data_IF_937431060574
#
_entry.id   IF_937431060574
#
_cell.length_a   1.000
_cell.length_b   1.000
_cell.length_c   1.000
_cell.angle_alpha   90.00
_cell.angle_beta   90.00
_cell.angle_gamma   90.00
#
_symmetry.space_group_name_H-M   'P 1'
#
loop_
_entity.id
_entity.type
_entity.pdbx_description
1 polymer ?
#
# COMPACT_ATOMS: atom_id res chain seq x y z
N UNK A 1 4.03 -25.00 -21.47
CA UNK A 1 2.99 -23.99 -20.68
C UNK A 1 3.70 -24.32 -19.23
N UNK A 2 4.71 -23.68 -18.40
CA UNK A 2 6.00 -22.46 -18.78
C UNK A 2 5.33 -21.61 -18.60
N UNK A 3 5.67 -20.45 -17.38
CA UNK A 3 5.57 -19.47 -16.56
C UNK A 3 3.74 -19.05 -16.05
N UNK A 4 3.73 -18.96 -15.39
CA UNK A 4 3.24 -18.03 -14.19
C UNK A 4 3.42 -18.48 -12.53
N UNK A 5 3.76 -19.18 -12.20
CA UNK A 5 4.52 -19.62 -10.53
C UNK A 5 5.52 -18.95 -9.68
N UNK A 6 6.16 -18.11 -10.43
CA UNK A 6 7.40 -17.17 -9.82
C UNK A 6 7.39 -16.01 -9.57
N UNK A 7 6.27 -15.00 -9.32
CA UNK A 7 6.75 -13.84 -8.63
C UNK A 7 6.31 -13.75 -7.26
N UNK A 8 5.57 -14.81 -6.59
CA UNK A 8 5.17 -14.17 -5.14
C UNK A 8 5.69 -14.63 -3.81
N UNK A 9 6.78 -15.37 -4.18
CA UNK A 9 8.08 -15.51 -3.00
C UNK A 9 8.95 -15.26 -2.87
N UNK A 10 9.52 -13.72 -2.65
CA UNK A 10 10.73 -13.28 -1.95
C UNK A 10 10.73 -12.21 -1.86
N UNK A 11 10.47 -11.55 -1.45
CA UNK A 11 10.85 -9.60 -0.31
C UNK A 11 10.71 -9.56 0.89
N UNK A 12 11.20 -10.23 1.76
CA UNK A 12 11.10 -10.41 3.15
C UNK A 12 12.71 -10.55 3.87
N UNK A 13 13.24 -9.49 3.92
CA UNK A 13 14.52 -9.62 4.87
C UNK A 13 15.87 -10.38 3.94
N UNK A 14 16.30 -9.36 3.40
CA UNK A 14 18.13 -9.49 3.31
C UNK A 14 18.71 -7.82 2.58
N UNK A 15 18.46 -6.64 3.04
CA UNK A 15 19.51 -5.61 2.73
C UNK A 15 20.32 -5.43 3.83
N UNK A 16 20.97 -6.33 4.31
CA UNK A 16 22.19 -5.68 5.20
C UNK A 16 23.62 -6.22 4.02
N UNK A 17 24.49 -5.23 4.48
CA UNK A 17 25.56 -5.68 3.84
C UNK A 17 25.52 -5.71 2.25
N UNK A 18 25.72 -4.52 1.68
CA UNK A 18 27.12 -3.91 0.98
C UNK A 18 26.94 -2.85 1.07
N UNK A 19 26.97 -2.07 1.48
CA UNK A 19 27.68 -0.43 2.09
C UNK A 19 28.99 -0.87 1.43
N UNK A 20 29.41 -0.51 0.03
CA UNK A 20 30.25 -0.12 -0.74
C UNK A 20 30.25 1.22 -0.57
N UNK A 21 31.31 1.79 0.28
CA UNK A 21 31.79 3.18 0.63
C UNK A 21 31.97 4.22 -0.61
N UNK A 22 30.41 4.77 -0.87
CA UNK A 22 31.38 6.11 -2.26
C UNK A 22 32.32 6.60 -1.46
N UNK A 23 33.85 6.86 -1.60
CA UNK A 23 34.86 7.86 -0.54
C UNK A 23 34.28 9.13 -1.01
N UNK A 24 33.51 10.17 -0.07
CA UNK A 24 33.25 11.29 -0.73
C UNK A 24 34.59 11.74 -0.15
N UNK A 25 35.36 12.17 -0.35
CA UNK A 25 37.09 13.06 -0.14
C UNK A 25 36.59 14.46 -0.13
N UNK A 26 36.88 15.00 0.46
CA UNK A 26 37.42 16.85 0.75
C UNK A 26 38.05 16.70 -0.50
N UNK A 27 37.69 18.29 -1.23
CA UNK A 27 37.97 18.67 -2.59
C UNK A 27 39.34 18.96 -2.17
N UNK A 28 40.46 18.05 -3.50
CA UNK A 28 41.74 18.04 -3.48
C UNK A 28 42.31 19.62 -3.97
N UNK A 29 42.58 20.95 -3.13
CA UNK A 29 43.45 22.30 -3.63
C UNK A 29 44.72 22.42 -3.95
N UNK A 30 44.74 22.66 -5.04
CA UNK A 30 46.30 23.09 -5.28
C UNK A 30 46.93 24.09 -4.27
N UNK A 31 48.34 24.20 -4.23
CA UNK A 31 48.07 24.98 -3.48
C UNK A 31 48.46 26.43 -3.51
N UNK A 32 48.28 27.00 -4.76
CA UNK A 32 47.81 27.88 -5.57
C UNK A 32 45.83 28.43 -4.76
N UNK A 33 45.31 27.66 -5.03
CA UNK A 33 43.59 27.47 -4.68
C UNK A 33 43.78 27.47 -3.41
N UNK A 34 44.32 27.17 -2.25
CA UNK A 34 44.58 26.92 -1.03
C UNK A 34 45.19 28.50 -0.56
N UNK A 35 46.09 28.86 -1.55
CA UNK A 35 46.80 30.68 -0.93
C UNK A 35 45.50 31.54 -1.20
N UNK A 36 44.46 31.47 -2.17
CA UNK A 36 43.61 32.26 -2.44
C UNK A 36 42.50 32.12 -1.59
N UNK A 37 42.35 30.84 -1.09
CA UNK A 37 41.30 30.31 -0.28
C UNK A 37 41.34 31.58 1.36
N UNK A 38 42.86 31.39 1.41
CA UNK A 38 42.97 31.94 3.02
C UNK A 38 42.98 33.46 2.50
N UNK A 39 43.72 33.56 1.68
CA UNK A 39 43.52 35.66 1.22
C UNK A 39 42.12 35.81 1.27
N UNK A 40 40.95 35.30 0.49
CA UNK A 40 40.09 35.25 0.28
C UNK A 40 38.40 34.87 1.34
N UNK A 41 38.79 35.16 2.84
CA UNK A 41 37.82 34.00 3.53
C UNK A 41 36.21 34.04 3.26
N UNK A 42 35.87 35.00 2.52
CA UNK A 42 34.77 35.35 2.03
C UNK A 42 34.17 36.21 0.33
N UNK A 43 33.63 35.30 0.04
CA UNK A 43 33.37 35.55 -1.35
C UNK A 43 31.92 35.82 -1.61
N UNK A 44 32.24 37.52 -1.87
CA UNK A 44 30.70 38.28 -2.73
C UNK A 44 29.98 37.65 -3.70
N UNK A 45 28.70 37.55 -3.77
CA UNK A 45 28.64 36.98 -5.16
C UNK A 45 27.17 37.94 -5.14
N UNK A 46 26.42 38.56 -6.52
CA UNK A 46 25.19 38.64 -6.99
C UNK A 46 24.02 38.16 -7.25
N UNK A 47 22.69 38.36 -6.71
CA UNK A 47 22.01 37.33 -7.17
C UNK A 47 20.75 37.93 -7.33
N UNK A 48 20.04 37.91 -8.17
CA UNK A 48 18.31 39.38 -8.51
C UNK A 48 17.49 38.63 -7.55
N UNK A 49 16.94 39.73 -7.22
CA UNK A 49 15.58 39.30 -6.13
C UNK A 49 14.91 38.47 -6.69
N UNK A 50 14.41 38.76 -8.37
CA UNK A 50 13.31 37.40 -8.38
C UNK A 50 13.47 36.17 -8.15
N UNK A 51 14.73 35.47 -7.39
CA UNK A 51 15.18 34.41 -6.85
C UNK A 51 14.91 34.28 -5.41
N UNK A 52 14.85 35.17 -4.87
CA UNK A 52 14.09 35.45 -3.17
C UNK A 52 13.39 34.06 -3.13
N UNK A 53 12.32 33.58 -3.74
CA UNK A 53 11.89 32.24 -3.30
C UNK A 53 12.37 31.10 -3.40
N UNK A 54 13.86 30.90 -4.32
CA UNK A 54 14.52 30.02 -4.02
C UNK A 54 15.64 30.37 -2.93
N UNK A 55 15.71 31.33 -2.41
CA UNK A 55 16.19 31.75 -1.32
C UNK A 55 16.01 31.72 -0.05
N UNK A 56 14.51 31.41 0.32
CA UNK A 56 13.61 31.70 1.46
C UNK A 56 13.46 30.27 1.30
N UNK A 57 13.04 29.24 0.23
CA UNK A 57 13.15 27.62 0.39
C UNK A 57 14.24 27.11 0.95
N UNK A 58 15.22 27.58 1.14
CA UNK A 58 16.05 27.29 1.95
C UNK A 58 17.41 26.85 0.84
N UNK A 59 17.15 26.40 -0.44
CA UNK A 59 17.86 25.77 -1.69
C UNK A 59 19.60 26.23 -1.66
N UNK A 60 19.41 28.23 -1.80
CA UNK A 60 20.76 28.74 -1.79
C UNK A 60 21.37 28.83 -0.79
N UNK A 61 20.92 28.77 0.77
CA UNK A 61 21.53 28.85 2.02
C UNK A 61 21.92 27.31 2.18
N UNK A 62 21.51 26.27 2.09
CA UNK A 62 21.84 25.03 2.13
C UNK A 62 22.82 24.45 1.16
N UNK A 63 23.16 25.28 -0.25
CA UNK A 63 23.51 24.89 -1.10
C UNK A 63 25.34 25.65 -0.72
N UNK A 64 25.12 26.76 -0.32
CA UNK A 64 26.31 27.52 -0.10
C UNK A 64 27.03 27.07 1.48
N UNK A 65 26.27 26.58 2.62
CA UNK A 65 26.50 26.08 4.01
C UNK A 65 27.25 24.45 3.08
N UNK A 66 27.16 23.42 2.22
CA UNK A 66 27.65 22.81 1.61
C UNK A 66 28.97 22.81 0.98
N UNK A 67 28.98 24.32 0.27
CA UNK A 67 30.23 24.52 -0.26
C UNK A 67 31.39 25.41 0.29
N UNK A 68 30.82 25.59 1.49
CA UNK A 68 31.37 25.80 2.67
C UNK A 68 32.05 24.89 3.15
N UNK A 69 31.50 23.67 3.46
CA UNK A 69 32.29 22.40 4.33
C UNK A 69 32.98 21.73 3.39
N UNK A 70 32.92 21.97 1.93
CA UNK A 70 33.92 21.42 1.22
C UNK A 70 35.13 22.93 0.71
N UNK A 71 35.15 23.55 1.28
CA UNK A 71 35.79 24.86 0.29
C UNK A 71 36.51 25.51 1.62
N UNK A 72 35.79 25.60 2.67
CA UNK A 72 36.01 26.80 3.49
C UNK A 72 35.78 28.07 3.48
N UNK A 73 35.12 28.38 2.40
CA UNK A 73 34.65 29.38 1.83
C UNK A 73 33.34 29.76 2.35
N UNK A 74 33.19 31.34 2.97
CA UNK A 74 32.29 31.99 3.40
C UNK A 74 31.44 32.93 1.71
N UNK A 75 30.55 32.67 2.23
CA UNK A 75 29.82 33.27 0.72
C UNK A 75 28.67 34.22 1.25
N UNK A 76 28.77 35.46 0.82
CA UNK A 76 27.53 36.55 1.02
C UNK A 76 27.18 36.91 -0.19
N UNK A 77 25.68 37.44 -0.06
CA UNK A 77 25.26 37.84 -1.25
C UNK A 77 24.79 39.05 -1.43
N UNK A 78 24.88 39.72 -2.38
CA UNK A 78 24.73 40.96 -2.78
C UNK A 78 23.63 41.28 -3.56
N UNK A 79 22.31 41.58 -3.40
CA UNK A 79 21.26 41.47 -4.02
C UNK A 79 21.14 42.75 -5.31
N UNK A 80 20.59 42.32 -6.24
CA UNK A 80 20.26 43.26 -7.82
C UNK A 80 18.98 43.13 -8.07
N UNK A 81 18.46 44.02 -8.14
CA UNK A 81 16.77 44.08 -9.03
C UNK A 81 17.23 44.74 -10.13
N UNK A 82 18.00 44.90 -10.93
CA UNK A 82 18.49 44.59 -12.12
C UNK A 82 19.70 43.92 -12.92
N UNK A 83 19.92 43.76 -13.85
CA UNK A 83 21.31 43.47 -15.11
C UNK A 83 22.10 44.52 -14.90
N UNK A 84 21.78 45.26 -15.08
CA UNK A 84 22.93 46.81 -15.05
C UNK A 84 23.71 46.87 -13.56
N UNK A 85 22.91 46.30 -12.39
CA UNK A 85 23.07 46.81 -10.98
C UNK A 85 24.42 45.39 -11.05
N UNK A 86 23.97 44.21 -11.40
CA UNK A 86 24.99 43.32 -11.35
C UNK A 86 26.26 43.09 -12.38
N UNK A 87 25.98 44.15 -13.27
CA UNK A 87 27.03 44.30 -14.36
C UNK A 87 27.99 45.33 -13.51
N UNK A 88 27.59 46.07 -13.10
CA UNK A 88 28.26 47.23 -12.32
C UNK A 88 29.16 46.27 -10.93
N UNK A 89 28.49 45.50 -10.21
CA UNK A 89 29.07 45.45 -8.96
C UNK A 89 30.30 44.15 -9.63
N UNK A 90 29.85 43.17 -10.62
CA UNK A 90 31.07 42.48 -11.02
C UNK A 90 32.36 43.40 -11.92
N UNK A 91 32.14 44.42 -12.19
CA UNK A 91 33.04 45.28 -13.48
C UNK A 91 34.29 45.86 -12.26
N UNK A 92 32.92 46.61 -11.01
CA UNK A 92 34.05 46.98 -9.92
C UNK A 92 34.40 46.11 -9.16
N UNK A 93 34.24 44.73 -9.20
CA UNK A 93 35.12 44.06 -8.30
C UNK A 93 34.46 43.33 -6.98
N UNK A 94 33.12 44.32 -6.74
CA UNK A 94 32.18 44.30 -5.60
C UNK A 94 31.96 42.94 -5.06
N UNK A 95 31.85 41.40 -6.43
CA UNK A 95 31.41 40.58 -6.08
C UNK A 95 31.82 39.74 -7.26
N UNK A 96 32.81 38.56 -6.92
CA UNK A 96 33.52 37.64 -7.66
C UNK A 96 32.31 36.61 -8.69
N UNK A 97 31.20 36.60 -8.36
CA UNK A 97 30.31 35.99 -9.46
C UNK A 97 29.15 36.33 -9.33
N UNK A 98 27.94 36.07 -10.27
CA UNK A 98 26.99 36.16 -10.74
C UNK A 98 26.11 34.81 -11.23
N UNK A 99 25.18 35.02 -9.55
CA UNK A 99 24.06 33.78 -10.29
C UNK A 99 23.28 34.06 -11.27
N UNK A 100 23.19 33.04 -12.36
CA UNK A 100 21.76 32.73 -13.25
C UNK A 100 22.03 34.61 -13.64
N UNK A 101 23.11 34.70 -14.63
CA UNK A 101 23.32 35.52 -15.60
C UNK A 101 21.99 35.80 -16.80
N UNK A 102 22.46 36.77 -17.65
CA UNK A 102 22.08 36.90 -18.49
C UNK A 102 22.70 36.80 -19.96
N UNK A 103 22.39 37.23 -21.28
CA UNK A 103 23.48 37.42 -22.63
C UNK A 103 23.78 38.51 -21.98
N UNK A 104 23.36 39.60 -21.80
CA UNK A 104 23.99 41.30 -21.91
C UNK A 104 25.03 40.76 -20.68
N UNK A 105 24.99 40.31 -19.59
CA UNK A 105 26.12 40.32 -18.66
C UNK A 105 27.31 39.52 -19.19
N UNK A 106 27.32 38.65 -20.02
CA UNK A 106 28.21 37.56 -20.41
C UNK A 106 28.70 38.61 -21.94
N UNK A 107 28.42 39.17 -22.43
CA UNK A 107 28.62 40.26 -23.63
C UNK A 107 29.47 41.75 -22.52
N UNK A 108 29.03 41.61 -21.76
CA UNK A 108 29.66 43.17 -21.31
C UNK A 108 30.55 42.68 -20.20
N UNK A 109 31.21 41.55 -19.41
CA UNK A 109 32.14 41.59 -18.69
C UNK A 109 32.80 40.45 -18.92
N UNK A 110 34.32 39.99 -19.29
CA UNK A 110 34.88 39.06 -19.61
C UNK A 110 35.55 38.20 -18.33
N UNK A 111 34.59 36.77 -19.07
CA UNK A 111 34.45 35.65 -17.77
C UNK A 111 34.09 34.52 -18.23
N UNK A 112 33.62 33.68 -17.24
CA UNK A 112 33.22 32.11 -17.78
C UNK A 112 32.07 31.69 -17.10
N UNK A 113 31.27 30.89 -17.63
CA UNK A 113 29.86 29.68 -17.15
C UNK A 113 30.61 29.17 -16.75
N UNK A 114 30.09 28.47 -15.08
CA UNK A 114 30.10 27.40 -14.52
C UNK A 114 29.08 26.33 -15.21
N UNK A 115 30.16 24.80 -14.73
CA UNK A 115 29.17 24.06 -15.55
C UNK A 115 27.62 23.62 -14.47
N UNK A 116 26.05 23.35 -15.02
CA UNK A 116 25.26 23.41 -14.21
C UNK A 116 25.25 23.33 -13.00
N UNK A 117 24.64 24.22 -12.10
CA UNK A 117 24.23 23.49 -10.91
C UNK A 117 23.57 22.92 -10.44
N UNK A 118 22.25 22.92 -11.08
CA UNK A 118 21.13 22.12 -11.01
C UNK A 118 20.37 22.50 -12.49
N UNK A 119 19.53 21.91 -12.44
CA UNK A 119 18.61 21.73 -13.55
C UNK A 119 17.40 22.09 -13.50
N UNK A 120 16.68 23.01 -13.92
CA UNK A 120 15.06 23.53 -13.81
C UNK A 120 14.16 22.91 -15.33
N UNK A 121 12.85 23.11 -14.85
CA UNK A 121 12.06 22.91 -16.47
C UNK A 121 10.97 23.56 -16.20
N UNK A 122 11.06 24.37 -17.52
CA UNK A 122 9.52 25.33 -16.98
C UNK A 122 8.20 24.67 -17.49
N UNK A 123 7.54 25.50 -17.06
CA UNK A 123 6.04 24.67 -17.04
C UNK A 123 4.92 25.64 -17.18
N UNK A 124 4.10 26.18 -17.77
CA UNK A 124 2.97 26.40 -18.02
C UNK A 124 1.66 26.99 -16.92
N UNK A 125 1.76 28.13 -16.27
CA UNK A 125 0.51 28.33 -15.14
C UNK A 125 -0.11 29.09 -15.76
N UNK A 126 -1.43 28.64 -15.36
CA UNK A 126 -3.03 29.28 -15.95
C UNK A 126 -3.71 29.63 -14.26
N UNK A 127 -4.61 30.38 -14.47
CA UNK A 127 -5.92 30.25 -13.19
C UNK A 127 -6.89 29.31 -13.32
N UNK A 128 -7.25 29.02 -12.43
CA UNK A 128 -8.18 27.80 -12.46
C UNK A 128 -9.80 27.85 -13.11
N UNK A 129 -10.04 29.24 -13.20
CA UNK A 129 -11.19 29.16 -14.03
C UNK A 129 -11.39 29.43 -15.72
N UNK A 130 -10.43 28.79 -16.08
CA UNK A 130 -9.72 28.33 -17.63
C UNK A 130 -10.38 26.80 -17.30
N UNK A 131 -11.03 25.96 -18.33
CA UNK A 131 -11.55 24.56 -18.15
C UNK A 131 -10.76 24.31 -19.32
N UNK A 132 -9.79 24.67 -20.07
CA UNK A 132 -8.99 24.28 -20.93
C UNK A 132 -7.74 24.98 -21.56
N UNK A 133 -6.57 24.53 -20.58
CA UNK A 133 -5.35 24.83 -21.12
C UNK A 133 -5.29 24.36 -22.93
N UNK A 134 -5.13 24.98 -23.96
CA UNK A 134 -4.74 24.35 -24.96
C UNK A 134 -3.62 23.77 -25.08
N UNK A 135 -3.25 22.47 -26.02
CA UNK A 135 -1.50 22.38 -25.98
C UNK A 135 -0.32 23.12 -26.59
N UNK A 136 -1.04 24.60 -26.98
CA UNK A 136 -0.64 25.26 -27.41
C UNK A 136 -0.62 26.71 -26.98
N UNK A 137 -0.09 27.20 -25.80
CA UNK A 137 -0.78 28.83 -25.35
C UNK A 137 -0.29 29.60 -27.13
N UNK A 138 -1.87 30.42 -26.78
CA UNK A 138 -1.82 31.89 -27.90
C UNK A 138 -0.79 32.50 -27.28
N UNK A 139 0.56 33.47 -28.21
CA UNK A 139 1.40 33.71 -27.62
C UNK A 139 1.30 35.35 -27.25
N UNK A 140 0.31 35.83 -27.84
CA UNK A 140 0.11 37.53 -27.28
C UNK A 140 -0.69 37.42 -25.85
N UNK A 141 -1.42 36.57 -25.18
CA UNK A 141 -1.61 36.33 -24.21
C UNK A 141 -0.83 35.78 -22.65
N UNK A 142 0.70 35.31 -23.45
CA UNK A 142 1.26 34.77 -22.57
C UNK A 142 2.36 35.18 -21.59
N UNK A 143 2.22 35.43 -20.57
CA UNK A 143 3.97 35.78 -19.87
C UNK A 143 4.88 35.18 -19.83
N UNK A 144 6.54 35.74 -20.03
CA UNK A 144 7.43 34.71 -19.71
C UNK A 144 7.93 35.49 -18.74
N UNK A 145 8.10 34.61 -17.61
CA UNK A 145 9.61 34.63 -16.55
C UNK A 145 10.85 34.88 -17.11
N UNK A 146 11.13 35.75 -16.89
CA UNK A 146 12.57 36.64 -17.22
C UNK A 146 13.47 35.14 -16.25
N UNK A 147 13.90 34.33 -16.79
CA UNK A 147 15.06 33.01 -16.09
C UNK A 147 16.53 33.40 -16.11
N UNK A 148 17.04 34.44 -17.07
CA UNK A 148 18.39 35.15 -17.42
C UNK A 148 18.26 34.11 -18.61
N UNK A 149 19.84 33.21 -18.11
CA UNK A 149 20.22 32.84 -19.58
C UNK A 149 19.93 31.71 -20.27
N UNK A 150 20.09 31.74 -21.79
CA UNK A 150 19.65 30.61 -22.57
C UNK A 150 17.90 30.68 -22.41
N UNK A 151 17.58 31.92 -21.82
CA UNK A 151 15.93 32.20 -22.48
C UNK A 151 16.10 33.43 -23.33
N UNK A 152 15.32 32.90 -24.83
CA UNK A 152 14.97 33.61 -25.53
C UNK A 152 13.69 34.51 -25.43
N UNK A 153 13.44 35.90 -24.87
CA UNK A 153 12.22 36.07 -25.44
C UNK A 153 11.72 35.40 -26.67
N UNK A 154 10.00 35.31 -26.94
CA UNK A 154 9.67 34.66 -28.04
C UNK A 154 9.31 35.90 -28.91
N UNK A 155 9.87 35.81 -29.82
CA UNK A 155 10.08 36.76 -31.01
C UNK A 155 8.35 37.74 -31.26
N UNK A 156 7.17 37.16 -30.76
CA UNK A 156 5.60 37.26 -31.22
C UNK A 156 4.70 37.78 -30.03
N UNK A 157 5.17 38.97 -29.16
CA UNK A 157 3.68 39.72 -28.11
C UNK A 157 3.98 38.84 -27.31
N UNK A 158 5.11 38.14 -26.62
CA UNK A 158 4.49 37.90 -24.82
C UNK A 158 5.66 38.50 -24.37
N UNK A 159 5.15 39.24 -23.28
CA UNK A 159 5.45 40.17 -22.12
C UNK A 159 6.76 39.13 -21.32
N UNK A 160 8.07 40.02 -21.09
CA UNK A 160 8.77 39.84 -20.13
C UNK A 160 9.19 40.40 -18.82
N UNK A 161 8.53 39.16 -17.49
CA UNK A 161 8.74 40.00 -16.38
C UNK A 161 9.41 39.21 -15.31
N UNK A 162 10.20 39.63 -14.19
CA UNK A 162 11.32 39.51 -13.59
C UNK A 162 10.53 39.00 -11.86
N UNK A 163 9.41 39.26 -11.77
CA UNK A 163 8.39 39.55 -10.28
C UNK A 163 7.51 38.02 -10.30
N UNK A 164 7.80 37.11 -9.80
CA UNK A 164 6.88 35.57 -9.78
C UNK A 164 5.41 36.47 -9.29
N UNK A 165 5.51 37.36 -8.12
CA UNK A 165 4.06 37.63 -7.86
C UNK A 165 3.38 38.83 -8.62
N UNK A 166 4.08 39.46 -9.46
CA UNK A 166 3.45 40.54 -10.61
C UNK A 166 2.82 39.67 -11.83
N UNK A 167 3.16 37.87 -11.94
CA UNK A 167 3.01 37.31 -13.04
C UNK A 167 1.80 36.52 -12.41
N UNK A 168 1.74 36.55 -11.31
CA UNK A 168 0.10 36.09 -10.61
C UNK A 168 -0.90 36.73 -10.24
N UNK A 169 -0.26 37.53 -9.73
CA UNK A 169 -1.13 39.19 -9.99
C UNK A 169 -2.19 39.25 -11.64
N UNK A 170 -1.32 39.55 -12.45
CA UNK A 170 -1.74 39.20 -13.87
C UNK A 170 -2.94 38.43 -14.38
N UNK A 171 -2.18 37.03 -13.99
CA UNK A 171 -3.21 35.73 -13.90
C UNK A 171 -4.65 36.17 -13.80
N UNK A 172 -4.61 36.22 -12.09
CA UNK A 172 -6.23 36.42 -11.39
C UNK A 172 -6.88 38.15 -11.79
N UNK A 173 -5.97 38.86 -12.57
CA UNK A 173 -6.48 40.43 -12.72
C UNK A 173 -7.19 39.92 -14.41
N UNK A 174 -6.99 38.51 -15.21
CA UNK A 174 -7.57 37.85 -16.63
C UNK A 174 -6.79 39.40 -17.65
N UNK A 175 -5.72 40.15 -16.92
CA UNK A 175 -4.62 40.45 -17.71
C UNK A 175 -3.63 39.53 -18.81
N UNK A 176 -3.66 38.36 -18.11
CA UNK A 176 -2.72 37.20 -18.99
C UNK A 176 -3.15 36.40 -18.89
N UNK A 177 -3.45 35.20 -19.86
CA UNK A 177 -4.10 33.85 -19.77
C UNK A 177 -3.24 32.94 -18.79
N UNK A 178 -1.92 33.00 -19.81
CA UNK A 178 -0.74 31.92 -19.21
C UNK A 178 0.51 32.72 -18.79
N UNK A 179 1.05 31.96 -17.93
CA UNK A 179 2.89 32.21 -17.92
C UNK A 179 3.54 31.24 -17.79
N UNK A 180 4.54 31.30 -18.24
CA UNK A 180 5.47 30.19 -18.60
C UNK A 180 6.79 30.69 -17.85
N UNK A 181 7.12 29.56 -16.48
CA UNK A 181 7.95 29.61 -15.69
C UNK A 181 8.52 28.72 -15.22
N UNK A 182 9.78 28.72 -14.31
CA UNK A 182 10.26 27.62 -13.64
C UNK A 182 9.56 26.91 -12.87
N UNK A 183 9.16 25.97 -13.16
CA UNK A 183 8.51 24.84 -12.16
C UNK A 183 8.24 24.92 -10.72
N UNK A 184 9.81 25.03 -9.69
CA UNK A 184 9.76 25.73 -8.71
C UNK A 184 8.66 26.64 -8.02
N UNK A 185 9.35 27.76 -8.76
CA UNK A 185 8.15 29.20 -8.74
C UNK A 185 6.89 29.09 -9.00
N UNK A 186 6.55 28.29 -9.90
CA UNK A 186 4.64 27.88 -10.21
C UNK A 186 4.33 27.21 -8.85
N UNK A 187 5.15 25.86 -8.63
CA UNK A 187 5.01 25.38 -7.16
C UNK A 187 5.00 26.57 -5.86
N UNK A 188 5.90 27.23 -5.70
CA UNK A 188 5.82 28.50 -4.86
C UNK A 188 4.98 29.44 -4.95
N UNK A 189 4.38 29.86 -5.63
CA UNK A 189 3.14 30.54 -5.95
C UNK A 189 1.92 29.74 -5.31
N UNK A 190 1.63 28.58 -5.72
CA UNK A 190 0.48 27.84 -5.79
C UNK A 190 0.32 27.38 -4.59
N UNK A 191 1.26 27.60 -3.71
CA UNK A 191 1.18 27.52 -2.20
C UNK A 191 0.88 28.58 -1.32
N UNK A 192 0.58 29.60 -1.58
CA UNK A 192 0.32 30.97 -1.34
C UNK A 192 -1.52 31.01 -1.61
N UNK A 193 -1.90 31.20 -0.27
CA UNK A 193 -3.03 31.61 -0.02
C UNK A 193 -3.97 31.97 -1.17
N UNK A 194 -3.43 33.24 -1.31
CA UNK A 194 -3.81 33.97 -2.70
C UNK A 194 -3.60 33.29 -4.01
N UNK A 195 -3.02 32.48 -4.14
CA UNK A 195 -3.01 31.52 -5.49
C UNK A 195 -3.00 30.23 -5.68
N UNK A 196 -3.86 29.84 -4.67
CA UNK A 196 -3.94 28.36 -4.64
C UNK A 196 -5.04 27.69 -5.83
N UNK A 197 -5.41 28.38 -6.54
CA UNK A 197 -6.63 28.20 -7.67
C UNK A 197 -5.53 28.45 -9.03
N UNK A 198 -4.27 27.39 -9.02
CA UNK A 198 -3.19 27.83 -10.44
C UNK A 198 -2.91 26.33 -10.30
N UNK A 199 -3.55 26.14 -12.36
CA UNK A 199 -2.77 24.96 -12.85
C UNK A 199 -2.10 24.91 -13.19
N UNK A 200 -0.75 23.91 -12.74
CA UNK A 200 0.48 23.87 -13.42
C UNK A 200 0.62 22.71 -14.85
N UNK A 201 1.14 23.08 -15.44
CA UNK A 201 1.16 21.54 -16.85
C UNK A 201 2.90 22.01 -16.73
N UNK A 202 3.41 20.48 -17.48
CA UNK A 202 5.05 20.51 -18.02
C UNK A 202 4.81 21.34 -19.46
N UNK A 203 5.93 22.24 -19.60
CA UNK A 203 6.49 22.83 -21.07
C UNK A 203 6.94 22.28 -21.59
N UNK A 204 6.61 21.36 -22.81
CA UNK A 204 8.15 20.50 -23.26
C UNK A 204 9.25 19.91 -22.85
N UNK A 205 10.27 18.84 -23.07
CA UNK A 205 10.67 18.23 -22.22
C UNK A 205 12.33 18.65 -22.10
N UNK A 206 12.41 20.13 -22.69
CA UNK A 206 13.87 20.36 -22.56
C UNK A 206 14.42 21.54 -21.04
N UNK A 207 15.06 20.42 -20.60
CA UNK A 207 15.39 21.33 -19.37
C UNK A 207 16.42 22.55 -19.46
N UNK A 208 16.49 23.77 -18.65
CA UNK A 208 17.74 24.11 -18.36
C UNK A 208 18.66 24.29 -17.31
N UNK A 209 19.63 24.78 -17.65
CA UNK A 209 20.79 24.62 -16.73
C UNK A 209 20.78 26.10 -15.89
N UNK A 210 20.73 25.99 -14.42
CA UNK A 210 21.36 27.37 -13.74
C UNK A 210 22.85 27.07 -13.43
N UNK A 211 23.70 28.07 -14.02
CA UNK A 211 24.68 28.61 -14.02
C UNK A 211 25.35 29.91 -13.16
N UNK A 212 26.57 29.98 -13.08
CA UNK A 212 27.05 30.91 -12.42
C UNK A 212 27.95 31.57 -13.37
N UNK A 213 27.86 32.57 -13.68
CA UNK A 213 29.24 33.53 -13.93
C UNK A 213 30.64 33.85 -13.31
N UNK A 214 31.56 33.46 -13.54
CA UNK A 214 32.75 34.12 -12.52
C UNK A 214 33.55 34.95 -13.61
N UNK A 215 33.51 36.39 -13.00
CA UNK A 215 35.21 36.83 -14.00
C UNK A 215 36.22 36.59 -13.50
N UNK A 216 37.12 36.62 -15.15
CA UNK A 216 38.14 36.39 -15.29
C UNK A 216 39.37 36.45 -14.50
N UNK A 217 38.84 37.66 -13.40
CA UNK A 217 39.61 38.36 -12.60
C UNK A 217 39.96 37.63 -11.39
N UNK A 218 38.74 36.70 -11.10
CA UNK A 218 38.38 35.33 -10.08
C UNK A 218 38.52 33.98 -10.88
N UNK A 219 39.31 33.92 -11.86
CA UNK A 219 40.00 32.38 -12.45
C UNK A 219 40.01 31.35 -11.56
N UNK A 220 40.55 31.53 -9.96
CA UNK A 220 40.94 30.57 -9.24
C UNK A 220 40.03 29.84 -8.55
N UNK A 221 38.53 30.23 -8.11
CA UNK A 221 37.65 30.65 -8.01
C UNK A 221 36.92 29.83 -8.90
N UNK A 222 36.90 30.09 -9.84
CA UNK A 222 35.82 28.51 -11.12
C UNK A 222 36.77 27.19 -10.56
N UNK A 223 37.71 27.20 -10.46
CA UNK A 223 38.59 25.70 -10.43
C UNK A 223 37.80 25.42 -8.44
N UNK A 224 37.89 26.11 -7.82
CA UNK A 224 37.54 25.78 -6.19
C UNK A 224 36.04 25.48 -6.16
N UNK A 225 35.01 26.22 -6.90
CA UNK A 225 33.74 26.24 -7.19
C UNK A 225 33.08 24.89 -7.81
N UNK A 226 34.07 24.59 -8.85
CA UNK A 226 34.05 23.30 -9.30
C UNK A 226 34.61 21.92 -8.81
N UNK A 227 35.26 21.88 -8.09
CA UNK A 227 35.76 21.07 -7.40
C UNK A 227 34.60 20.89 -5.69
N UNK A 228 34.28 22.04 -5.74
CA UNK A 228 33.40 21.77 -4.49
C UNK A 228 31.97 21.25 -4.79
N UNK A 229 32.43 21.59 -5.74
CA UNK A 229 30.26 21.17 -6.36
C UNK A 229 30.24 19.74 -6.93
N UNK A 230 31.90 19.23 -7.48
CA UNK A 230 31.78 17.72 -7.52
C UNK A 230 31.83 16.73 -6.59
N UNK A 231 32.31 17.65 -5.47
CA UNK A 231 32.68 16.87 -3.80
C UNK A 231 31.86 16.81 -3.33
N UNK A 232 30.41 18.09 -3.77
CA UNK A 232 29.58 17.64 -2.53
C UNK A 232 28.61 16.46 -2.82
N UNK A 233 28.11 15.66 -2.52
CA UNK A 233 27.13 14.47 -2.43
C UNK A 233 26.28 14.30 -3.11
N UNK A 234 26.49 13.81 -3.91
CA UNK A 234 24.74 13.62 -5.03
C UNK A 234 23.28 13.56 -4.50
N UNK A 235 23.50 12.43 -3.56
CA UNK A 235 22.45 12.15 -2.70
C UNK A 235 22.04 13.37 -1.78
N UNK A 236 22.83 14.67 -1.41
CA UNK A 236 22.53 15.73 -0.77
C UNK A 236 21.99 16.32 -1.93
N UNK A 237 23.05 16.88 -3.14
CA UNK A 237 21.85 17.07 -3.72
C UNK A 237 20.75 16.91 -4.62
N UNK A 238 20.56 16.06 -5.23
CA UNK A 238 19.13 15.21 -5.06
C UNK A 238 18.15 15.75 -4.03
N UNK A 239 18.43 15.33 -2.44
CA UNK A 239 17.58 16.36 -1.54
C UNK A 239 17.18 17.65 -1.70
N UNK A 240 18.17 18.16 -1.65
CA UNK A 240 18.10 19.49 -1.87
C UNK A 240 17.03 20.13 -3.30
N UNK A 241 17.16 19.50 -4.43
CA UNK A 241 16.76 20.12 -5.24
C UNK A 241 15.31 19.63 -5.64
N UNK A 242 15.21 18.84 -4.74
CA UNK A 242 13.79 18.01 -5.01
C UNK A 242 12.51 18.88 -4.71
N UNK A 243 11.48 18.41 -5.58
CA UNK A 243 10.20 19.18 -5.20
C UNK A 243 9.30 18.28 -4.22
N UNK A 244 9.03 18.81 -2.99
CA UNK A 244 8.07 18.35 -1.83
C UNK A 244 6.71 17.64 -2.45
N UNK A 245 5.87 18.68 -3.23
CA UNK A 245 4.60 18.50 -4.29
C UNK A 245 4.30 17.80 -4.69
N UNK A 246 4.98 17.29 -5.64
CA UNK A 246 5.10 16.34 -6.66
C UNK A 246 5.22 14.86 -6.05
N UNK A 247 5.96 14.56 -5.11
CA UNK A 247 6.26 13.32 -4.31
C UNK A 247 4.97 12.82 -3.65
N UNK A 248 4.06 13.92 -2.95
CA UNK A 248 2.90 13.63 -1.62
C UNK A 248 1.77 14.03 -2.03
N UNK A 249 1.45 13.62 -3.04
CA UNK A 249 -0.52 14.00 -3.02
C UNK A 249 -1.08 12.62 -3.37
N UNK A 250 -0.36 11.64 -4.02
CA UNK A 250 -1.13 10.07 -4.60
C UNK A 250 -1.04 9.08 -3.42
N UNK A 251 0.20 9.22 -2.48
CA UNK A 251 0.24 8.47 -1.70
C UNK A 251 -0.48 8.04 -0.85
N UNK A 252 -0.86 9.24 0.07
CA UNK A 252 -1.68 8.80 1.76
C UNK A 252 -3.42 8.20 1.10
N UNK A 253 -3.75 8.47 -0.10
CA UNK A 253 -4.98 7.43 -0.84
C UNK A 253 -4.69 6.34 -0.96
N UNK A 254 -3.64 6.01 -1.25
CA UNK A 254 -3.11 4.00 -1.46
C UNK A 254 -3.22 3.61 -0.24
N UNK A 255 -1.92 4.53 0.63
CA UNK A 255 -2.00 3.61 1.74
C UNK A 255 -3.22 3.37 2.65
N UNK A 256 -3.98 4.72 2.65
CA UNK A 256 -5.58 4.66 2.82
C UNK A 256 -6.48 3.14 2.55
N UNK A 257 -6.73 3.01 1.04
CA UNK A 257 -7.55 1.89 0.53
C UNK A 257 -6.64 0.58 0.78
N UNK A 258 -4.96 0.35 0.80
CA UNK A 258 -4.64 -1.08 1.20
C UNK A 258 -4.91 -1.20 2.81
N UNK A 259 -4.97 -0.32 3.67
CA UNK A 259 -5.80 -0.55 5.35
C UNK A 259 -6.89 -0.74 4.80
N UNK A 260 -7.89 -0.28 4.29
CA UNK A 260 -9.38 -0.57 4.39
C UNK A 260 -9.27 -2.25 3.76
N UNK A 261 -8.54 -2.81 2.66
CA UNK A 261 -8.46 -4.07 2.23
C UNK A 261 -7.92 -5.34 3.37
N UNK A 262 -6.69 -4.52 4.46
CA UNK A 262 -6.74 -5.23 5.37
C UNK A 262 -7.48 -5.84 6.29
N UNK A 263 -8.15 -4.18 6.88
CA UNK A 263 -9.04 -4.68 7.68
C UNK A 263 -10.36 -5.35 7.21
N UNK A 264 -10.69 -5.17 6.08
CA UNK A 264 -12.02 -6.26 5.54
C UNK A 264 -11.73 -7.56 5.72
N UNK A 265 -10.33 -7.98 4.97
CA UNK A 265 -10.16 -9.68 4.95
C UNK A 265 -10.02 -10.06 6.68
N UNK A 266 -9.52 -8.86 7.32
CA UNK A 266 -9.25 -9.69 8.67
C UNK A 266 -10.86 -10.28 9.55
N UNK A 267 -11.65 -9.42 9.12
CA UNK A 267 -13.26 -9.54 9.67
C UNK A 267 -13.72 -10.53 8.84
N UNK A 268 -13.56 -10.90 8.04
CA UNK A 268 -14.12 -11.71 6.94
C UNK A 268 -13.67 -13.20 7.24
N UNK A 269 -12.10 -13.43 7.93
CA UNK A 269 -11.66 -14.59 8.35
C UNK A 269 -12.41 -15.28 9.48
N UNK A 270 -12.32 -13.56 10.27
CA UNK A 270 -13.09 -14.22 11.64
C UNK A 270 -14.09 -15.00 11.44
N UNK A 271 -15.23 -14.40 10.54
CA UNK A 271 -16.81 -14.85 10.22
C UNK A 271 -16.34 -16.26 9.60
N UNK A 272 -16.02 -16.55 8.93
CA UNK A 272 -15.89 -17.90 8.66
C UNK A 272 -15.22 -18.48 9.41
N UNK A 273 -14.18 -18.35 10.36
CA UNK A 273 -13.48 -19.39 11.41
C UNK A 273 -14.84 -19.32 12.82
N UNK A 274 -15.39 -18.43 12.91
CA UNK A 274 -16.70 -18.97 13.71
C UNK A 274 -17.51 -19.44 13.57
N UNK A 275 -18.01 -19.09 11.93
CA UNK A 275 -18.89 -20.38 11.34
C UNK A 275 -18.30 -22.17 11.10
N UNK A 276 -17.58 -22.08 10.92
CA UNK A 276 -16.71 -23.69 10.79
C UNK A 276 -16.73 -23.82 12.11
N UNK A 277 -16.29 -23.55 13.65
CA UNK A 277 -16.03 -23.99 14.20
C UNK A 277 -17.61 -24.26 14.90
N UNK A 278 -18.77 -23.14 15.07
CA UNK A 278 -19.93 -23.51 14.91
C UNK A 278 -20.70 -24.84 14.20
N UNK A 279 -20.61 -24.76 13.07
CA UNK A 279 -21.24 -26.28 12.21
C UNK A 279 -20.42 -27.35 12.77
N UNK A 280 -18.88 -27.47 13.07
CA UNK A 280 -18.49 -28.66 13.79
C UNK A 280 -19.23 -29.10 15.27
N UNK A 281 -18.91 -28.32 16.08
CA UNK A 281 -20.42 -28.02 17.15
C UNK A 281 -21.50 -28.86 16.87
N UNK A 282 -22.02 -28.49 16.17
CA UNK A 282 -23.17 -29.27 15.74
C UNK A 282 -23.21 -30.44 14.85
N UNK A 283 -22.55 -30.74 14.23
CA UNK A 283 -22.46 -32.13 13.94
C UNK A 283 -21.83 -32.87 14.44
N UNK A 284 -21.20 -32.58 15.96
CA UNK A 284 -21.04 -33.94 17.11
C UNK A 284 -22.00 -34.04 17.90
N UNK A 285 -23.50 -33.01 18.10
CA UNK A 285 -23.92 -33.15 18.94
C UNK A 285 -24.87 -33.99 18.24
N UNK A 286 -25.70 -34.08 17.20
CA UNK A 286 -26.09 -35.11 16.23
C UNK A 286 -25.32 -36.35 16.58
N UNK A 287 -24.27 -36.44 16.44
CA UNK A 287 -23.81 -37.91 16.19
C UNK A 287 -23.88 -38.39 17.85
N UNK A 288 -23.62 -37.57 18.78
CA UNK A 288 -23.64 -38.15 20.19
C UNK A 288 -25.38 -38.61 20.16
N UNK A 289 -26.22 -37.95 20.20
CA UNK A 289 -27.89 -38.18 20.20
C UNK A 289 -27.89 -39.35 19.55
N UNK A 290 -27.14 -39.56 18.13
CA UNK A 290 -27.70 -40.75 17.57
C UNK A 290 -27.10 -41.65 18.35
N UNK A 291 -26.39 -42.27 18.76
CA UNK A 291 -25.25 -43.14 19.63
C UNK A 291 -26.33 -43.61 20.62
N UNK A 292 -26.89 -42.07 21.95
CA UNK A 292 -27.03 -42.64 22.70
C UNK A 292 -28.73 -42.73 22.56
N UNK A 293 -29.63 -42.56 21.21
CA UNK A 293 -30.71 -43.16 21.20
C UNK A 293 -30.85 -44.48 20.35
N UNK A 294 -29.40 -45.05 19.27
CA UNK A 294 -28.86 -46.52 19.59
C UNK A 294 -29.03 -47.10 20.34
N UNK A 295 -28.52 -46.81 21.33
CA UNK A 295 -28.27 -47.76 22.15
C UNK A 295 -29.34 -48.00 23.21
N UNK A 296 -29.54 -47.00 23.38
CA UNK A 296 -31.46 -47.25 24.59
C UNK A 296 -32.25 -47.70 24.02
N UNK A 297 -32.24 -47.88 21.73
CA UNK A 297 -33.16 -48.45 21.13
C UNK A 297 -32.51 -50.69 21.45
N UNK A 298 -31.15 -50.61 21.97
CA UNK A 298 -30.82 -51.68 21.91
C UNK A 298 -30.93 -52.42 23.18
N UNK A 299 -30.73 -51.78 24.40
CA UNK A 299 -30.83 -52.19 25.14
C UNK A 299 -32.56 -52.59 25.44
N UNK A 300 -33.81 -52.26 24.78
CA UNK A 300 -34.98 -52.27 24.78
C UNK A 300 -35.37 -53.58 24.31
N UNK A 301 -34.94 -53.56 23.07
CA UNK A 301 -34.78 -54.98 22.26
C UNK A 301 -33.81 -56.26 22.65
N UNK A 302 -33.13 -55.95 23.51
CA UNK A 302 -32.55 -57.06 24.57
C UNK A 302 -33.54 -57.59 25.96
N UNK A 303 -34.11 -56.65 26.51
CA UNK A 303 -34.58 -56.79 27.39
C UNK A 303 -35.74 -57.31 27.01
N UNK A 304 -36.69 -57.15 25.70
CA UNK A 304 -37.50 -57.47 24.94
C UNK A 304 -37.35 -59.19 24.90
N UNK A 305 -36.35 -59.28 24.15
CA UNK A 305 -36.00 -60.61 23.79
C UNK A 305 -35.51 -61.53 25.03
N UNK A 306 -34.74 -61.09 26.36
CA UNK A 306 -35.01 -61.92 27.32
C UNK A 306 -36.28 -62.00 28.32
N UNK A 307 -37.12 -61.18 27.97
CA UNK A 307 -38.44 -61.10 29.03
C UNK A 307 -39.18 -62.36 27.88
N UNK A 308 -38.98 -62.37 26.82
CA UNK A 308 -39.80 -63.50 25.92
C UNK A 308 -39.73 -64.79 25.87
N UNK A 309 -38.55 -65.06 25.97
CA UNK A 309 -37.57 -66.38 26.29
C UNK A 309 -38.19 -66.84 27.74
N UNK A 310 -38.03 -65.68 28.94
CA UNK A 310 -37.84 -66.72 29.55
C UNK A 310 -39.37 -67.19 30.25
N UNK A 311 -40.52 -66.05 29.83
CA UNK A 311 -41.93 -66.80 29.88
C UNK A 311 -42.39 -67.61 29.08
N UNK A 312 -41.73 -67.50 28.20
CA UNK A 312 -41.83 -68.89 27.09
C UNK A 312 -41.61 -70.32 28.06
N UNK A 313 -40.50 -70.71 28.39
CA UNK A 313 -40.24 -70.95 29.40
C UNK A 313 -40.93 -71.35 30.44
N UNK A 314 -41.40 -70.35 31.07
CA UNK A 314 -42.54 -70.41 32.25
C UNK A 314 -43.69 -70.73 31.73
N UNK A 315 -44.10 -70.84 31.14
CA UNK A 315 -45.84 -71.46 30.43
C UNK A 315 -45.66 -72.67 29.83
N UNK A 316 -44.58 -72.75 29.27
CA UNK A 316 -44.55 -74.18 28.32
C UNK A 316 -44.48 -75.64 29.78
N UNK A 317 -44.05 -75.18 30.94
CA UNK A 317 -43.71 -76.38 32.04
C UNK A 317 -44.78 -76.40 32.85
N UNK A 318 -46.02 -75.76 33.07
CA UNK A 318 -47.08 -76.29 33.27
C UNK A 318 -47.77 -76.50 32.03
N UNK A 319 -48.07 -75.71 31.55
CA UNK A 319 -48.74 -76.56 30.23
C UNK A 319 -48.72 -77.58 29.09
N UNK A 320 -46.99 -78.22 29.60
CA UNK A 320 -47.12 -79.05 29.01
C UNK A 320 -47.43 -80.21 30.00
N UNK A 321 -47.31 -80.04 31.53
CA UNK A 321 -47.99 -81.10 32.47
C UNK A 321 -49.59 -81.13 31.95
N UNK A 322 -50.32 -79.81 31.99
CA UNK A 322 -51.62 -79.84 31.89
C UNK A 322 -51.99 -80.58 30.64
N UNK A 323 -51.12 -80.95 29.52
CA UNK A 323 -51.53 -81.63 28.27
C UNK A 323 -51.10 -83.07 28.66
N UNK A 324 -50.35 -83.70 29.25
CA UNK A 324 -49.69 -84.48 29.60
C UNK A 324 -50.09 -85.30 30.54
N UNK A 325 -51.21 -84.62 31.47
CA UNK A 325 -51.78 -85.45 31.97
C UNK A 325 -53.88 -85.53 31.44
N UNK A 326 -53.69 -84.28 30.34
CA UNK A 326 -54.89 -84.56 29.60
C UNK A 326 -54.74 -85.91 28.64
N UNK A 327 -53.91 -86.16 28.07
CA UNK A 327 -53.32 -87.44 27.63
C UNK A 327 -53.64 -88.82 28.30
N UNK A 328 -53.06 -88.45 29.59
CA UNK A 328 -53.27 -89.97 30.43
C UNK A 328 -55.05 -90.44 30.67
N UNK A 329 -55.34 -89.30 30.94
CA UNK A 329 -57.25 -89.54 30.70
C UNK A 329 -57.35 -89.80 29.87
N UNK A 330 -57.00 -89.39 28.51
CA UNK A 330 -58.35 -89.46 27.16
C UNK A 330 -57.92 -90.83 27.07
N UNK A 331 -56.77 -91.62 27.49
CA UNK A 331 -56.23 -93.24 27.03
C UNK A 331 -57.02 -94.22 28.12
N UNK A 332 -57.66 -93.53 29.39
CA UNK A 332 -58.49 -94.35 30.45
C UNK A 332 -57.69 -94.97 31.21
N UNK A 333 -56.08 -94.38 31.36
CA UNK A 333 -54.77 -95.57 31.25
C UNK A 333 -55.26 -95.96 33.41
N UNK A 334 -56.15 -95.22 34.47
CA UNK A 334 -56.50 -95.34 35.16
C UNK A 334 -57.89 -95.98 35.49
N UNK A 335 -58.50 -96.20 34.49
CA UNK A 335 -59.98 -96.24 34.67
C UNK A 335 -60.80 -95.42 33.56
N UNK A 336 -62.05 -96.34 33.34
CA UNK A 336 -62.83 -95.64 32.24
C UNK A 336 -63.46 -93.82 32.73
N UNK A 337 -63.29 -93.23 32.23
CA UNK A 337 -64.08 -91.69 32.38
C UNK A 337 -65.08 -91.91 33.26
N UNK A 338 -66.19 -93.03 32.84
CA UNK A 338 -67.45 -92.84 32.76
C UNK A 338 -68.41 -92.08 31.76
N UNK A 339 -68.38 -90.82 31.83
CA UNK A 339 -69.27 -89.67 30.61
C UNK A 339 -68.29 -89.26 29.39
N UNK A 340 -69.34 -89.60 28.32
CA UNK A 340 -68.67 -89.31 26.86
C UNK A 340 -68.27 -88.60 27.02
N UNK A 341 -69.45 -87.23 27.30
CA UNK A 341 -68.19 -85.63 27.15
C UNK A 341 -66.87 -85.19 28.08
N UNK A 342 -66.60 -86.23 28.75
CA UNK A 342 -65.25 -85.82 29.27
C UNK A 342 -63.84 -86.25 27.82
N UNK A 343 -64.27 -87.51 27.26
CA UNK A 343 -63.47 -87.25 26.33
C UNK A 343 -63.51 -86.02 25.09
N UNK A 344 -64.73 -85.53 25.33
CA UNK A 344 -64.63 -84.51 24.09
C UNK A 344 -64.13 -83.10 25.21
N UNK A 345 -64.19 -82.58 26.50
CA UNK A 345 -63.36 -81.99 27.06
C UNK A 345 -62.02 -81.72 26.99
N UNK A 346 -61.44 -83.31 27.24
CA UNK A 346 -59.74 -83.42 26.91
C UNK A 346 -59.41 -83.34 25.93
N UNK A 347 -60.60 -84.05 24.63
CA UNK A 347 -60.16 -83.42 23.28
C UNK A 347 -59.61 -81.91 23.06
N UNK A 348 -60.84 -81.21 23.73
CA UNK A 348 -60.59 -79.40 23.64
C UNK A 348 -59.44 -78.85 24.53
N UNK A 349 -59.25 -79.92 25.81
CA UNK A 349 -57.86 -78.95 26.75
C UNK A 349 -56.42 -79.41 25.52
N UNK A 350 -56.23 -80.75 24.92
CA UNK A 350 -55.24 -81.14 24.08
C UNK A 350 -54.99 -79.69 23.30
N UNK A 351 -55.96 -79.64 22.22
CA UNK A 351 -56.32 -78.69 20.92
C UNK A 351 -55.93 -77.49 21.13
N UNK A 352 -56.93 -76.98 22.51
CA UNK A 352 -56.08 -75.70 22.95
C UNK A 352 -54.53 -75.62 23.47
N UNK A 353 -53.85 -76.29 24.21
CA UNK A 353 -52.75 -76.37 24.85
C UNK A 353 -51.82 -76.70 23.93
N UNK A 354 -51.80 -77.11 22.97
CA UNK A 354 -51.23 -77.60 21.77
C UNK A 354 -50.94 -76.23 21.20
N UNK A 355 -52.01 -75.24 20.72
CA UNK A 355 -52.50 -74.49 19.97
C UNK A 355 -51.43 -72.95 20.54
N UNK A 356 -51.65 -72.53 22.40
CA UNK A 356 -51.04 -71.81 23.04
C UNK A 356 -49.67 -72.36 23.00
N UNK A 357 -49.12 -73.62 22.55
CA UNK A 357 -47.57 -73.64 22.89
C UNK A 357 -47.03 -73.09 21.51
N UNK A 358 -47.92 -73.50 20.52
CA UNK A 358 -47.37 -73.01 19.24
C UNK A 358 -47.24 -71.39 18.93
N UNK A 359 -48.14 -71.42 19.49
CA UNK A 359 -48.55 -69.29 19.15
C UNK A 359 -47.43 -68.72 19.92
N UNK A 360 -47.02 -69.66 21.61
CA UNK A 360 -45.71 -68.94 22.01
C UNK A 360 -44.35 -69.17 21.26
N UNK A 361 -44.19 -70.46 20.52
CA UNK A 361 -43.05 -70.68 19.85
C UNK A 361 -42.97 -70.12 18.48
N UNK A 362 -44.05 -69.57 17.85
CA UNK A 362 -44.01 -68.43 16.70
C UNK A 362 -43.86 -67.05 17.29
N UNK A 363 -44.28 -66.32 18.29
CA UNK A 363 -43.75 -65.47 19.07
C UNK A 363 -42.51 -64.94 19.03
N UNK A 364 -41.59 -66.71 20.43
CA UNK A 364 -39.94 -66.73 20.02
C UNK A 364 -39.55 -66.26 18.83
N UNK A 365 -40.09 -67.25 17.58
CA UNK A 365 -38.87 -67.35 16.91
C UNK A 365 -38.81 -66.40 15.80
N UNK A 366 -40.06 -65.17 15.42
CA UNK A 366 -40.64 -63.87 15.63
C UNK A 366 -39.44 -62.82 16.48
N UNK A 367 -39.38 -63.31 17.71
CA UNK A 367 -38.26 -62.15 18.40
C UNK A 367 -36.89 -62.45 17.94
N UNK A 368 -36.60 -63.95 17.99
CA UNK A 368 -34.89 -64.10 17.18
C UNK A 368 -34.82 -63.56 16.14
N UNK A 369 -36.04 -63.55 14.90
CA UNK A 369 -35.75 -62.97 13.65
C UNK A 369 -35.21 -61.51 13.76
N UNK A 370 -35.89 -60.78 14.46
CA UNK A 370 -36.01 -59.30 14.83
C UNK A 370 -34.47 -59.21 15.19
N UNK A 371 -34.18 -59.67 16.07
CA UNK A 371 -33.04 -59.29 17.12
C UNK A 371 -31.68 -59.75 15.98
N UNK A 372 -31.91 -61.07 15.17
CA UNK A 372 -30.75 -61.07 14.59
C UNK A 372 -30.37 -59.83 13.34
N UNK A 373 -31.39 -59.37 12.72
CA UNK A 373 -31.18 -58.61 11.81
C UNK A 373 -31.07 -56.74 12.35
N UNK A 374 -30.89 -56.64 13.68
CA UNK A 374 -30.91 -55.46 14.17
C UNK A 374 -28.90 -54.84 14.17
#
# INVERSE_FOLDING_TARGET
MSSLSKWVFGLGIAFFMHCGHAQGGLPQFTQTEQMWIKAHPIVQFSIHEKYRPYWDSGIYPKLFSKLKDCSGLEFSPKWRSSEEVGIHHIRNGEVSFVIDPNQQLESAVPGRLTEPIFWGHDVVLAAHSKNTLPLSPKMEKTIFFDRGYGFSKPTNGGHLINSPELIAQQLIADDAHFAVMPLRLAVHLSKQLNFQEMQIRPLGHQPFAYRWFISDQDRILHSIVQKSLHAADPFFMGELLAIPSLASDQSQHVINWLWFGIAGSSGFIAILLGFFAWQRKKQLRTEANLIDIAQEAQDASEAKSAFLATVSHEIRTPLSAIIGFAEIMQEERFGPLGNKKYKDYLKDILTSGSYVIDLVNDLLDLSKIEAGRA
#
